data_IF_980597278561
#
_entry.id   IF_980597278561
#
_cell.length_a   1.000
_cell.length_b   1.000
_cell.length_c   1.000
_cell.angle_alpha   90.00
_cell.angle_beta   90.00
_cell.angle_gamma   90.00
#
_symmetry.space_group_name_H-M   'P 1'
#
loop_
_entity.id
_entity.type
_entity.pdbx_description
1 polymer ?
#
# COMPACT_ATOMS: atom_id res chain seq x y z
N UNK A 1 35.15 -4.77 1.55
CA UNK A 1 34.75 -4.76 3.29
C UNK A 1 33.26 -3.36 3.15
N UNK A 2 31.87 -4.01 2.85
CA UNK A 2 30.86 -3.21 3.73
C UNK A 2 30.43 -1.67 3.32
N UNK A 3 30.42 -1.42 2.10
CA UNK A 3 29.50 -0.50 2.12
C UNK A 3 27.98 -0.93 1.77
N UNK A 4 27.86 -1.92 1.17
CA UNK A 4 26.27 -2.48 1.24
C UNK A 4 25.47 -2.76 2.70
N UNK A 5 26.80 -2.95 4.07
CA UNK A 5 26.21 -3.26 5.16
C UNK A 5 26.09 -1.76 5.82
N UNK A 6 27.02 -1.02 5.68
CA UNK A 6 26.22 0.91 5.95
C UNK A 6 25.35 1.09 5.71
N UNK A 7 25.09 0.88 4.23
CA UNK A 7 23.64 0.91 3.60
C UNK A 7 22.63 0.53 3.87
N UNK A 8 22.88 -0.90 4.67
CA UNK A 8 21.60 -1.83 5.21
C UNK A 8 21.04 -1.13 6.76
N UNK A 9 22.57 -0.31 7.58
CA UNK A 9 22.09 -0.20 8.85
C UNK A 9 21.23 1.39 8.54
N UNK A 10 21.84 2.43 7.46
CA UNK A 10 21.22 3.60 7.36
C UNK A 10 19.90 3.33 7.20
N UNK A 11 19.65 2.12 6.04
CA UNK A 11 18.25 2.23 5.83
C UNK A 11 17.19 1.13 7.11
N UNK A 12 17.42 0.65 8.03
CA UNK A 12 17.19 0.19 9.15
C UNK A 12 17.16 1.46 10.24
N UNK A 13 17.97 2.25 10.41
CA UNK A 13 17.93 3.45 11.10
C UNK A 13 17.03 4.56 10.14
N UNK A 14 16.73 4.58 9.22
CA UNK A 14 15.93 5.62 8.80
C UNK A 14 14.21 4.84 8.89
N UNK A 15 13.99 3.58 8.74
CA UNK A 15 13.10 2.62 8.82
C UNK A 15 12.52 2.89 10.58
N UNK A 16 13.18 2.86 11.22
CA UNK A 16 13.10 2.89 12.41
C UNK A 16 12.47 4.41 13.16
N UNK A 17 13.37 4.89 12.52
CA UNK A 17 13.11 6.97 12.61
C UNK A 17 11.66 6.87 12.04
N UNK A 18 11.74 6.84 11.11
CA UNK A 18 10.49 6.99 10.30
C UNK A 18 8.94 6.51 11.17
N UNK A 19 9.46 5.11 11.62
CA UNK A 19 8.13 4.59 12.01
C UNK A 19 8.18 5.01 13.70
N UNK A 20 9.29 5.68 14.04
CA UNK A 20 9.09 6.13 15.44
C UNK A 20 7.98 7.46 15.41
N UNK A 21 8.08 8.08 14.41
CA UNK A 21 8.37 9.69 14.21
C UNK A 21 6.25 9.15 13.78
N UNK A 22 6.26 8.43 12.88
CA UNK A 22 4.83 7.64 12.61
C UNK A 22 4.07 7.91 13.56
N UNK A 23 4.52 7.22 14.82
CA UNK A 23 3.77 6.85 16.45
C UNK A 23 3.74 7.66 17.28
N UNK A 24 4.54 8.76 16.99
CA UNK A 24 5.13 10.02 17.77
C UNK A 24 4.37 11.32 17.41
N UNK A 25 3.93 11.59 16.22
CA UNK A 25 3.57 12.13 15.57
C UNK A 25 1.97 12.14 15.73
N UNK A 26 1.30 11.38 15.95
CA UNK A 26 0.14 10.30 16.51
C UNK A 26 -0.82 11.16 15.46
N UNK A 27 -0.63 11.07 14.92
CA UNK A 27 -1.78 11.27 13.45
C UNK A 27 -2.86 10.36 13.02
N UNK A 28 -3.70 9.88 13.84
CA UNK A 28 -4.81 9.60 13.34
C UNK A 28 -5.36 10.19 12.69
N UNK A 29 -5.10 11.08 12.08
CA UNK A 29 -5.43 11.63 10.50
C UNK A 29 -5.24 10.48 9.53
N UNK A 30 -3.61 10.66 9.94
CA UNK A 30 -3.36 9.82 8.40
C UNK A 30 -3.56 8.24 8.73
N UNK A 31 -3.56 7.81 10.34
CA UNK A 31 -3.99 6.67 9.92
C UNK A 31 -5.83 6.09 9.90
N UNK A 32 -6.11 7.28 10.07
CA UNK A 32 -7.46 7.44 9.30
C UNK A 32 -7.47 7.62 8.01
N UNK A 33 -6.70 7.91 7.36
CA UNK A 33 -6.81 7.99 5.81
C UNK A 33 -6.19 6.77 5.21
N UNK A 34 -5.48 6.25 5.61
CA UNK A 34 -4.73 5.17 5.55
C UNK A 34 -5.70 3.81 5.27
N UNK A 35 -6.41 3.95 6.33
CA UNK A 35 -7.50 2.85 6.38
C UNK A 35 -9.07 3.01 5.68
N UNK A 36 -8.80 4.19 5.40
CA UNK A 36 -9.97 4.81 4.61
C UNK A 36 -9.47 4.56 2.95
N UNK A 37 -8.22 4.82 2.28
CA UNK A 37 -7.67 4.71 1.40
C UNK A 37 -7.92 2.92 0.90
N UNK A 38 -7.07 2.32 2.12
CA UNK A 38 -7.24 0.66 1.93
C UNK A 38 -8.83 0.36 1.61
N UNK A 39 -9.79 0.47 2.18
CA UNK A 39 -11.03 0.27 2.08
C UNK A 39 -11.79 0.86 0.80
N UNK A 40 -11.15 2.21 -0.16
CA UNK A 40 -11.57 2.47 -1.26
C UNK A 40 -11.11 1.45 -1.97
N UNK A 41 -9.40 0.97 -1.85
CA UNK A 41 -8.68 0.52 -3.05
C UNK A 41 -9.43 -0.68 -2.99
N UNK A 42 -10.07 -1.74 -2.08
CA UNK A 42 -10.47 -3.04 -1.71
C UNK A 42 -12.24 -2.89 -2.98
N UNK A 43 -12.73 -1.75 -2.18
CA UNK A 43 -13.60 -1.52 -3.07
C UNK A 43 -13.48 -1.39 -4.54
N UNK A 44 -12.69 -0.84 -5.21
CA UNK A 44 -12.15 -0.54 -6.49
C UNK A 44 -11.99 -1.87 -7.03
N UNK A 45 -10.95 -2.31 -6.32
CA UNK A 45 -10.36 -3.78 -6.47
C UNK A 45 -11.47 -4.89 -6.92
N UNK A 46 -12.51 -5.20 -6.03
CA UNK A 46 -14.18 -5.42 -5.89
C UNK A 46 -14.74 -5.31 -7.23
N UNK A 47 -14.94 -3.94 -7.47
CA UNK A 47 -15.73 -3.20 -8.57
C UNK A 47 -14.99 -4.12 -9.74
N UNK A 48 -13.78 -3.55 -10.26
CA UNK A 48 -12.95 -4.04 -11.16
C UNK A 48 -12.83 -5.46 -11.45
N UNK A 49 -12.64 -6.71 -10.47
CA UNK A 49 -12.94 -7.88 -10.49
C UNK A 49 -14.55 -8.41 -10.88
N UNK A 50 -15.52 -8.07 -10.50
CA UNK A 50 -16.72 -7.70 -10.67
C UNK A 50 -17.37 -7.53 -12.32
N UNK A 51 -16.45 -6.51 -12.69
CA UNK A 51 -16.47 -6.18 -14.17
C UNK A 51 -15.87 -6.63 -15.07
N UNK A 52 -14.78 -7.30 -14.69
CA UNK A 52 -13.77 -7.83 -15.16
C UNK A 52 -14.59 -9.88 -15.80
N UNK A 53 -15.32 -10.15 -14.46
CA UNK A 53 -15.59 -11.35 -14.46
C UNK A 53 -16.90 -11.15 -15.75
N UNK A 54 -17.71 -10.11 -15.54
CA UNK A 54 -19.10 -9.88 -15.92
C UNK A 54 -18.59 -9.66 -17.82
N UNK A 55 -17.51 -8.99 -17.58
CA UNK A 55 -16.85 -8.99 -19.62
C UNK A 55 -16.16 -10.03 -19.89
N UNK A 56 -15.62 -10.79 -19.19
CA UNK A 56 -15.22 -12.34 -19.32
C UNK A 56 -16.72 -13.48 -19.98
N UNK A 57 -17.08 -12.96 -18.93
CA UNK A 57 -18.85 -13.97 -19.14
C UNK A 57 -19.75 -13.19 -20.58
N UNK A 58 -19.53 -11.91 -20.77
CA UNK A 58 -20.11 -11.81 -22.01
C UNK A 58 -19.53 -11.95 -23.29
N UNK A 59 -18.03 -12.41 -23.41
CA UNK A 59 -17.27 -12.63 -24.61
C UNK A 59 -16.49 -11.63 -25.27
N UNK A 60 -17.02 -10.22 -24.44
CA UNK A 60 -15.81 -9.07 -25.18
C UNK A 60 -14.45 -8.99 -25.30
N UNK A 61 -13.97 -9.91 -24.66
CA UNK A 61 -12.60 -10.01 -24.72
C UNK A 61 -12.24 -10.63 -25.87
N UNK A 62 -12.36 -10.68 -27.25
CA UNK A 62 -11.92 -11.06 -28.16
C UNK A 62 -11.50 -9.91 -29.11
N UNK A 63 -10.35 -9.44 -28.38
CA UNK A 63 -9.00 -8.90 -29.52
C UNK A 63 -7.98 -8.19 -28.75
#
# INVERSE_FOLDING_TARGET
MDSNRVEGRLKQLKGSLKEALGKVTGDRKTEAEGIAEQQAGKIQEKAGKATDAVRRQTGTDRH
#
